data_IF_103281280618
#
_entry.id   IF_103281280618
#
_cell.length_a   1.000
_cell.length_b   1.000
_cell.length_c   1.000
_cell.angle_alpha   90.00
_cell.angle_beta   90.00
_cell.angle_gamma   90.00
#
_symmetry.space_group_name_H-M   'P 1'
#
loop_
_entity.id
_entity.type
_entity.pdbx_description
1 polymer ?
#
# COMPACT_ATOMS: atom_id res chain seq x y z
N UNK A 1 22.22 0.36 -9.95
CA UNK A 1 21.70 0.66 -8.72
C UNK A 1 20.09 0.45 -9.20
N UNK A 2 19.43 -0.42 -8.91
CA UNK A 2 17.49 -0.04 -9.76
C UNK A 2 17.02 0.87 -9.14
N UNK A 3 16.38 1.31 -10.22
CA UNK A 3 15.41 3.02 -9.00
C UNK A 3 14.71 2.41 -8.13
N UNK A 4 14.14 3.14 -6.89
CA UNK A 4 13.46 2.57 -5.86
C UNK A 4 13.39 1.82 -4.72
N UNK A 5 15.11 1.41 -4.36
CA UNK A 5 15.33 0.22 -3.83
C UNK A 5 15.05 1.36 -2.27
N UNK A 6 13.78 0.83 -0.90
CA UNK A 6 14.04 1.43 0.24
C UNK A 6 15.33 1.00 0.86
N UNK A 7 15.83 1.95 1.92
CA UNK A 7 16.94 1.50 2.40
C UNK A 7 16.60 0.40 3.59
N UNK A 8 15.47 0.09 3.77
CA UNK A 8 15.11 -1.18 4.67
C UNK A 8 15.24 -2.97 3.72
N UNK A 9 15.05 -2.64 2.26
CA UNK A 9 14.76 -3.80 1.77
C UNK A 9 16.11 -4.50 2.13
N UNK A 10 17.18 -4.18 2.45
CA UNK A 10 18.24 -5.23 2.84
C UNK A 10 17.50 -5.93 4.34
N UNK A 11 16.57 -5.85 4.83
CA UNK A 11 16.10 -6.67 5.99
C UNK A 11 14.92 -7.21 5.53
N UNK A 12 14.33 -7.20 4.09
CA UNK A 12 13.19 -7.98 3.45
C UNK A 12 13.46 -9.55 4.51
N UNK A 13 14.38 -10.38 4.34
CA UNK A 13 14.39 -11.90 4.53
C UNK A 13 14.50 -11.79 6.04
N UNK A 14 14.73 -11.24 6.76
CA UNK A 14 14.68 -11.20 8.29
C UNK A 14 13.69 -10.75 8.79
N UNK A 15 12.64 -9.96 8.06
CA UNK A 15 11.47 -9.82 8.79
C UNK A 15 10.29 -10.54 7.68
N UNK A 16 10.63 -11.37 6.86
CA UNK A 16 9.52 -12.22 6.50
C UNK A 16 8.59 -12.68 7.26
N UNK A 17 9.26 -13.74 8.55
CA UNK A 17 8.25 -14.55 9.24
C UNK A 17 7.38 -13.47 10.16
N UNK A 18 7.85 -12.35 10.30
CA UNK A 18 6.97 -11.30 11.08
C UNK A 18 5.41 -10.58 9.66
N UNK A 19 6.52 -10.41 8.45
CA UNK A 19 5.29 -10.05 7.97
C UNK A 19 4.36 -11.16 7.39
N UNK A 20 4.65 -12.63 7.08
CA UNK A 20 3.95 -13.38 7.03
C UNK A 20 3.02 -13.58 7.95
N UNK A 21 3.60 -13.71 9.32
CA UNK A 21 2.29 -13.40 10.51
C UNK A 21 1.15 -12.45 10.60
N UNK A 22 1.80 -11.58 9.80
CA UNK A 22 0.84 -10.36 9.91
C UNK A 22 -0.08 -10.46 9.08
N UNK A 23 0.30 -10.87 7.49
CA UNK A 23 -0.91 -11.29 6.64
C UNK A 23 -1.93 -12.00 6.88
N UNK A 24 -1.47 -13.38 7.47
CA UNK A 24 -2.48 -14.16 8.27
C UNK A 24 -3.31 -13.85 9.17
N UNK A 25 -2.89 -12.84 10.10
CA UNK A 25 -3.60 -11.98 10.68
C UNK A 25 -4.42 -11.40 9.96
N UNK A 26 -4.68 -10.34 9.18
CA UNK A 26 -5.03 -9.94 8.28
C UNK A 26 -6.39 -10.45 7.87
N UNK A 27 -5.73 -11.80 7.22
CA UNK A 27 -6.80 -12.50 6.59
C UNK A 27 -7.67 -13.27 7.44
N UNK A 28 -7.29 -13.88 8.67
CA UNK A 28 -8.11 -14.26 10.01
C UNK A 28 -8.99 -13.22 10.38
N UNK A 29 -8.80 -12.16 10.15
CA UNK A 29 -10.04 -10.79 11.18
C UNK A 29 -10.61 -10.18 9.74
N UNK A 30 -10.34 -11.20 7.96
CA UNK A 30 -11.66 -10.87 6.78
C UNK A 30 -10.93 -9.47 6.35
N UNK A 31 -9.44 -8.93 6.94
CA UNK A 31 -9.12 -8.49 5.73
C UNK A 31 -8.42 -9.01 4.70
N UNK A 32 -9.38 -9.26 3.59
CA UNK A 32 -8.81 -10.22 2.15
C UNK A 32 -8.55 -9.68 1.71
N UNK A 33 -7.10 -10.25 0.70
CA UNK A 33 -6.00 -9.85 -0.56
C UNK A 33 -4.78 -9.35 0.08
N UNK A 34 -4.62 -8.94 1.69
CA UNK A 34 -3.49 -8.95 1.90
C UNK A 34 -2.38 -9.66 1.27
N UNK A 35 -1.45 -9.05 1.03
CA UNK A 35 -0.16 -10.08 0.42
C UNK A 35 1.14 -9.62 1.20
N UNK A 36 2.29 -10.11 1.05
CA UNK A 36 3.67 -9.83 1.85
C UNK A 36 4.29 -8.64 0.83
N UNK A 37 3.52 -8.48 -0.46
CA UNK A 37 4.06 -7.35 -1.20
C UNK A 37 3.30 -6.03 -0.59
N UNK A 38 1.99 -6.31 -0.90
CA UNK A 38 1.45 -5.15 -0.28
C UNK A 38 1.20 -4.57 1.16
N UNK A 39 1.93 -5.74 2.04
CA UNK A 39 2.15 -4.72 3.27
C UNK A 39 3.38 -4.34 3.45
N UNK A 40 4.43 -5.04 2.49
CA UNK A 40 5.48 -4.29 2.49
C UNK A 40 5.76 -2.45 1.64
N UNK A 41 4.92 -2.81 0.14
CA UNK A 41 4.59 -1.57 -0.10
C UNK A 41 3.83 -0.60 1.19
N UNK A 42 2.84 -0.81 1.65
CA UNK A 42 2.30 -0.22 2.76
C UNK A 42 3.61 0.48 3.82
N UNK A 43 4.02 -0.92 4.43
CA UNK A 43 5.20 -0.44 5.48
C UNK A 43 6.29 0.66 4.61
N UNK A 44 6.78 0.58 3.42
CA UNK A 44 7.71 1.33 2.86
C UNK A 44 7.50 2.69 2.46
N UNK A 45 6.18 2.86 1.93
CA UNK A 45 5.58 4.05 1.45
C UNK A 45 4.71 4.90 2.62
N UNK A 46 4.40 4.58 3.61
CA UNK A 46 3.62 5.29 4.69
C UNK A 46 4.12 5.03 6.20
N UNK A 47 4.27 3.98 6.48
CA UNK A 47 4.87 3.44 8.01
C UNK A 47 6.28 4.20 8.27
N UNK A 48 7.40 3.92 7.00
CA UNK A 48 8.51 4.02 7.38
C UNK A 48 9.08 5.06 6.07
N UNK A 49 8.38 5.95 5.64
CA UNK A 49 8.19 6.81 4.90
C UNK A 49 9.70 7.80 4.83
N UNK A 50 10.00 7.96 6.29
CA UNK A 50 11.17 8.72 6.43
C UNK A 50 12.26 7.60 7.26
N UNK A 51 12.99 6.97 7.02
CA UNK A 51 13.88 5.37 7.56
C UNK A 51 15.22 5.98 7.94
N UNK A 52 15.35 5.44 9.26
CA UNK A 52 15.90 6.14 9.93
C UNK A 52 17.36 5.07 9.84
N UNK A 53 18.32 5.74 10.39
CA UNK A 53 20.39 5.63 9.65
C UNK A 53 20.33 4.23 10.58
N UNK A 54 20.19 4.09 11.91
CA UNK A 54 20.54 3.01 12.73
C UNK A 54 19.84 2.27 13.50
N UNK A 55 18.15 2.03 12.45
CA UNK A 55 17.46 1.03 12.97
C UNK A 55 17.80 -0.44 13.40
N UNK A 56 17.09 -0.59 14.42
CA UNK A 56 17.41 -1.85 14.63
C UNK A 56 16.56 -3.07 14.04
N UNK A 57 16.66 -4.36 14.05
CA UNK A 57 15.76 -5.09 13.35
C UNK A 57 14.83 -5.42 14.26
N UNK A 58 14.60 -5.30 15.73
CA UNK A 58 13.66 -5.75 16.83
C UNK A 58 12.26 -4.31 16.36
N UNK A 59 12.45 -3.58 15.89
CA UNK A 59 12.49 -2.20 16.27
C UNK A 59 11.46 -2.02 14.81
N UNK A 60 11.73 -2.53 13.59
CA UNK A 60 10.78 -2.84 12.36
C UNK A 60 10.02 -4.09 12.79
N UNK A 61 10.48 -5.26 13.19
CA UNK A 61 9.62 -6.26 13.60
C UNK A 61 8.20 -6.14 14.34
N UNK A 62 8.51 -4.75 15.46
CA UNK A 62 7.37 -4.33 16.65
C UNK A 62 6.72 -3.72 15.72
N UNK A 63 7.27 -2.61 14.63
CA UNK A 63 6.08 -2.33 13.31
C UNK A 63 5.37 -2.48 12.94
N UNK A 64 5.83 -3.70 12.13
CA UNK A 64 5.25 -4.74 11.57
C UNK A 64 3.99 -5.69 11.89
N UNK A 65 4.25 -5.57 13.59
CA UNK A 65 3.63 -6.70 14.27
C UNK A 65 2.19 -5.69 14.53
N UNK A 66 2.86 -3.95 15.18
CA UNK A 66 2.24 -3.29 15.51
C UNK A 66 1.27 -2.78 14.59
N UNK A 67 1.24 -3.24 12.94
CA UNK A 67 0.45 -2.32 12.33
C UNK A 67 -0.91 -2.81 12.43
N UNK A 68 -2.06 -1.85 12.25
CA UNK A 68 -3.07 -1.77 12.38
C UNK A 68 -3.75 -1.88 11.09
N UNK A 69 -4.58 -2.51 10.78
CA UNK A 69 -5.99 -2.95 9.75
C UNK A 69 -6.36 -2.10 8.88
N UNK A 70 -6.88 -1.40 9.98
CA UNK A 70 -7.58 0.03 9.55
C UNK A 70 -6.79 0.97 8.75
N UNK A 71 -5.88 1.05 9.24
CA UNK A 71 -4.49 2.23 8.76
C UNK A 71 -4.24 1.08 6.94
N UNK A 72 -3.83 0.29 6.95
CA UNK A 72 -3.20 -0.89 6.25
C UNK A 72 -4.78 -0.51 5.23
N UNK A 73 -5.53 -0.79 5.29
CA UNK A 73 -7.40 -0.95 4.31
C UNK A 73 -6.59 0.71 3.64
N UNK A 74 -6.89 1.37 4.78
CA UNK A 74 -7.06 3.02 4.39
C UNK A 74 -6.08 3.03 3.24
N UNK A 75 -5.09 2.39 3.22
CA UNK A 75 -3.51 2.80 2.33
C UNK A 75 -4.08 2.13 1.13
N UNK A 76 -4.52 0.94 1.33
CA UNK A 76 -5.23 -0.33 -0.20
C UNK A 76 -5.84 0.60 -1.07
N UNK A 77 -7.03 1.37 -0.30
CA UNK A 77 -8.02 2.23 -0.38
C UNK A 77 -7.73 2.82 -1.57
N UNK A 78 -6.74 3.81 -0.87
CA UNK A 78 -5.97 4.95 -1.80
C UNK A 78 -5.19 4.82 -2.68
N UNK A 79 -4.31 3.29 -2.62
CA UNK A 79 -3.53 3.20 -3.60
C UNK A 79 -4.12 2.20 -4.77
N UNK A 80 -5.34 1.40 -4.38
CA UNK A 80 -6.23 1.66 -6.07
C UNK A 80 -6.94 2.39 -6.73
N UNK A 81 -7.01 3.57 -6.05
CA UNK A 81 -7.93 5.05 -6.51
C UNK A 81 -6.87 5.76 -7.09
N UNK A 82 -5.08 5.41 -7.01
CA UNK A 82 -4.27 5.60 -7.95
C UNK A 82 -3.81 5.56 -8.81
N UNK A 83 -4.31 3.92 -9.34
CA UNK A 83 -3.93 2.92 -10.22
C UNK A 83 -4.07 3.85 -11.12
N UNK A 84 -3.28 3.98 -12.34
CA UNK A 84 -3.40 4.51 -13.71
C UNK A 84 -4.38 4.10 -14.44
N UNK A 85 -4.94 2.79 -14.18
CA UNK A 85 -5.63 1.75 -15.05
C UNK A 85 -7.40 2.79 -14.63
N UNK A 86 -7.69 3.28 -13.94
CA UNK A 86 -9.37 3.76 -13.94
C UNK A 86 -9.83 4.25 -14.88
N UNK A 87 -9.03 4.93 -15.77
CA UNK A 87 -9.38 5.49 -16.83
C UNK A 87 -8.25 4.91 -18.57
N UNK A 88 -8.28 4.06 -18.31
CA UNK A 88 -7.18 3.25 -19.36
C UNK A 88 -8.37 3.06 -20.23
N UNK A 89 -9.54 2.55 -20.08
CA UNK A 89 -10.75 1.88 -20.62
C UNK A 89 -11.60 2.88 -21.33
N UNK A 90 -11.57 4.12 -20.74
CA UNK A 90 -12.40 5.84 -21.03
C UNK A 90 -11.29 6.84 -21.72
N UNK A 91 -11.89 6.61 -23.06
CA UNK A 91 -11.69 7.56 -24.04
C UNK A 91 -11.32 9.08 -23.97
N UNK A 92 -10.71 10.03 -24.17
CA UNK A 92 -10.57 11.39 -23.46
C UNK A 92 -11.43 12.48 -23.51
N UNK A 93 -12.66 11.95 -24.26
CA UNK A 93 -13.96 12.65 -24.81
C UNK A 93 -14.76 11.83 -23.72
N UNK A 94 -14.91 10.71 -23.32
CA UNK A 94 -16.17 10.18 -22.15
C UNK A 94 -15.52 10.52 -20.96
N UNK A 95 -14.14 10.99 -20.82
CA UNK A 95 -13.74 11.66 -19.65
C UNK A 95 -14.19 12.94 -19.74
N UNK A 96 -14.15 13.97 -20.66
CA UNK A 96 -14.62 15.08 -20.40
C UNK A 96 -16.27 15.61 -20.42
N UNK A 97 -16.49 14.31 -20.97
CA UNK A 97 -18.49 14.16 -20.80
C UNK A 97 -18.56 13.77 -19.29
N UNK A 98 -18.28 13.02 -18.96
CA UNK A 98 -17.95 12.80 -17.28
C UNK A 98 -17.63 13.80 -16.75
N UNK A 99 -16.76 14.71 -16.10
CA UNK A 99 -16.28 15.59 -15.69
C UNK A 99 -16.82 16.81 -15.58
N UNK A 100 -17.79 17.16 -17.09
CA UNK A 100 -18.52 18.22 -17.22
C UNK A 100 -20.09 17.87 -17.45
N UNK A 101 -21.16 17.02 -16.63
CA UNK A 101 -21.99 16.78 -17.04
C UNK A 101 -22.74 17.79 -17.76
N UNK A 102 -23.10 18.18 -18.88
CA UNK A 102 -24.09 19.06 -19.53
C UNK A 102 -25.25 19.24 -18.82
N UNK A 103 -25.47 20.27 -18.17
CA UNK A 103 -27.04 20.65 -17.55
C UNK A 103 -27.54 20.46 -19.17
N UNK A 104 -27.91 19.37 -18.79
CA UNK A 104 -29.87 19.82 -19.56
C UNK A 104 -30.79 20.26 -18.90
N UNK A 105 -30.95 21.63 -19.02
CA UNK A 105 -31.69 22.36 -18.47
C UNK A 105 -33.26 21.88 -19.39
N UNK A 106 -33.95 21.27 -18.01
CA UNK A 106 -35.69 21.37 -18.61
C UNK A 106 -36.18 22.78 -17.83
#
# INVERSE_FOLDING_TARGET
MKPNQHPYDRFYDSLEPALLSKVEEFHLFGYGEASLERLWLYLTKKKWKKPEVNVKVYELVSDILSAKAGEYMTFETVQAYRSPNWFADVNEDELKELLHPSREEK
#
